data_IF_245037398696
#
_entry.id   IF_245037398696
#
_cell.length_a   1.000
_cell.length_b   1.000
_cell.length_c   1.000
_cell.angle_alpha   90.00
_cell.angle_beta   90.00
_cell.angle_gamma   90.00
#
_symmetry.space_group_name_H-M   'P 1'
#
loop_
_entity.id
_entity.type
_entity.pdbx_description
1 polymer ?
#
# COMPACT_ATOMS: atom_id res chain seq x y z
N UNK A 1 -20.07 14.56 -30.41
CA UNK A 1 -19.46 14.30 -29.11
C UNK A 1 -19.51 13.05 -28.71
N UNK A 2 -20.35 12.41 -28.33
CA UNK A 2 -21.36 11.28 -27.91
C UNK A 2 -20.27 9.86 -28.15
N UNK A 3 -20.14 9.99 -29.41
CA UNK A 3 -19.15 8.72 -29.93
C UNK A 3 -17.80 8.27 -30.12
N UNK A 4 -17.10 9.05 -29.49
CA UNK A 4 -15.96 9.09 -29.06
C UNK A 4 -15.12 8.26 -27.79
N UNK A 5 -14.37 6.98 -28.28
CA UNK A 5 -13.84 6.54 -26.54
C UNK A 5 -13.79 7.71 -25.56
N UNK A 6 -13.43 6.87 -24.23
CA UNK A 6 -13.56 7.69 -23.17
C UNK A 6 -12.26 8.66 -23.64
N UNK A 7 -12.35 9.82 -23.63
CA UNK A 7 -11.46 10.98 -24.02
C UNK A 7 -10.64 10.62 -23.29
N UNK A 8 -9.21 11.74 -23.03
CA UNK A 8 -7.96 12.08 -22.55
C UNK A 8 -8.70 12.40 -21.05
N UNK A 9 -9.85 12.88 -20.68
CA UNK A 9 -10.16 13.18 -18.71
C UNK A 9 -10.17 11.95 -18.49
N UNK A 10 -10.62 11.09 -18.85
CA UNK A 10 -11.39 10.02 -18.18
C UNK A 10 -10.42 8.57 -17.94
N UNK A 11 -9.14 9.05 -19.02
CA UNK A 11 -8.01 8.62 -19.00
C UNK A 11 -7.00 8.72 -17.65
N UNK A 12 -7.44 9.79 -17.82
CA UNK A 12 -6.31 10.49 -17.30
C UNK A 12 -6.66 10.49 -15.37
N UNK A 13 -8.23 10.72 -14.96
CA UNK A 13 -9.21 9.80 -13.94
C UNK A 13 -8.79 8.62 -13.45
N UNK A 14 -9.05 7.89 -14.57
CA UNK A 14 -8.32 5.98 -14.11
C UNK A 14 -7.00 6.03 -13.51
N UNK A 15 -5.96 6.83 -14.41
CA UNK A 15 -4.54 6.82 -13.80
C UNK A 15 -4.33 7.03 -12.55
N UNK A 16 -4.81 8.56 -12.36
CA UNK A 16 -4.90 8.94 -11.29
C UNK A 16 -5.20 7.99 -9.78
N UNK A 17 -6.41 7.62 -10.20
CA UNK A 17 -6.93 7.22 -8.84
C UNK A 17 -6.61 5.46 -9.14
N UNK A 18 -6.08 4.79 -10.08
CA UNK A 18 -4.63 3.36 -10.18
C UNK A 18 -3.87 3.61 -9.30
N UNK A 19 -3.15 5.22 -9.59
CA UNK A 19 -1.69 5.61 -9.12
C UNK A 19 -1.89 5.16 -7.33
N UNK A 20 -3.31 6.45 -6.76
CA UNK A 20 -3.55 6.60 -5.50
C UNK A 20 -3.70 4.71 -5.20
N UNK A 21 -4.24 4.28 -5.64
CA UNK A 21 -4.59 2.47 -4.95
C UNK A 21 -3.19 1.91 -4.71
N UNK A 22 -2.47 1.72 -6.04
CA UNK A 22 -1.22 1.50 -6.09
C UNK A 22 0.11 1.55 -4.64
N UNK A 23 -0.06 3.26 -4.86
CA UNK A 23 1.08 3.74 -3.81
C UNK A 23 0.34 3.17 -2.42
N UNK A 24 -1.17 3.29 -2.27
CA UNK A 24 -1.77 2.83 -0.55
C UNK A 24 -1.83 1.54 -0.51
N UNK A 25 -1.49 0.78 -1.51
CA UNK A 25 -1.29 -0.94 -1.44
C UNK A 25 0.34 -0.84 -1.38
N UNK A 26 1.08 -0.52 -1.41
CA UNK A 26 2.78 -0.18 -1.54
C UNK A 26 3.10 -0.24 0.10
N UNK A 27 1.76 0.24 0.90
CA UNK A 27 2.35 0.26 2.50
C UNK A 27 2.17 -1.49 2.95
N UNK A 28 3.06 -1.69 3.92
CA UNK A 28 2.61 -3.07 4.91
C UNK A 28 1.51 -3.45 5.19
N UNK A 29 0.78 -3.26 5.73
CA UNK A 29 -0.67 -3.66 5.76
C UNK A 29 -1.73 -2.87 4.87
N UNK A 30 -3.02 -3.21 4.64
CA UNK A 30 -3.58 -2.52 3.85
C UNK A 30 -5.03 -1.67 4.26
N UNK A 31 -5.32 -0.57 3.83
CA UNK A 31 -5.95 0.50 4.61
C UNK A 31 -7.72 0.16 3.71
N UNK A 32 -8.68 0.00 5.14
CA UNK A 32 -9.50 0.00 4.76
C UNK A 32 -10.01 1.08 3.88
N UNK A 33 -10.02 2.52 4.10
CA UNK A 33 -9.93 3.30 3.00
C UNK A 33 -9.82 3.25 1.48
N UNK A 34 -8.62 2.17 1.04
CA UNK A 34 -8.62 2.07 -0.12
C UNK A 34 -9.81 1.09 -0.48
N UNK A 35 -10.31 0.06 0.22
CA UNK A 35 -11.58 -0.44 -0.44
C UNK A 35 -12.19 0.58 -0.78
N UNK A 36 -12.61 1.93 0.62
CA UNK A 36 -13.56 2.61 0.15
C UNK A 36 -13.61 3.48 -1.50
N UNK A 37 -12.23 3.82 -0.92
CA UNK A 37 -11.58 4.72 -2.25
C UNK A 37 -11.85 4.05 -4.14
N UNK A 38 -11.48 2.61 -3.84
CA UNK A 38 -11.81 1.82 -5.17
C UNK A 38 -13.40 1.69 -5.39
N UNK A 39 -13.81 1.63 -4.32
CA UNK A 39 -15.59 1.34 -4.74
C UNK A 39 -15.98 2.28 -5.01
N UNK A 40 -15.83 3.45 -4.14
CA UNK A 40 -16.41 4.97 -4.79
C UNK A 40 -16.20 5.43 -6.05
N UNK A 41 -14.69 5.81 -6.21
CA UNK A 41 -14.38 6.17 -7.40
C UNK A 41 -14.17 5.17 -8.31
N UNK A 42 -13.66 4.15 -7.75
CA UNK A 42 -13.84 3.10 -9.15
C UNK A 42 -15.43 2.60 -9.88
N UNK A 43 -16.40 2.48 -8.37
CA UNK A 43 -17.43 2.28 -9.31
C UNK A 43 -18.26 3.86 -10.19
N UNK A 44 -17.74 4.74 -9.74
CA UNK A 44 -18.30 6.23 -10.50
C UNK A 44 -17.70 5.53 -11.48
N UNK A 45 -16.54 5.73 -12.06
CA UNK A 45 -15.84 5.75 -13.38
C UNK A 45 -16.30 4.59 -13.85
N UNK A 46 -16.27 3.30 -13.57
CA UNK A 46 -17.38 2.06 -13.96
C UNK A 46 -18.46 2.42 -14.23
N UNK A 47 -19.51 3.11 -13.85
CA UNK A 47 -20.74 3.44 -14.34
C UNK A 47 -20.57 4.12 -14.96
N UNK A 48 -19.69 5.62 -15.18
CA UNK A 48 -19.58 6.49 -16.40
C UNK A 48 -19.25 5.46 -18.13
N UNK A 49 -18.08 4.58 -17.42
CA UNK A 49 -17.66 4.12 -19.06
C UNK A 49 -19.26 3.15 -19.10
N UNK A 50 -19.75 2.30 -18.48
CA UNK A 50 -20.42 1.89 -18.54
C UNK A 50 -21.86 1.98 -19.37
N UNK A 51 -21.91 3.49 -19.38
CA UNK A 51 -23.05 4.21 -19.88
C UNK A 51 -22.68 4.62 -21.24
N UNK A 52 -21.53 4.92 -21.22
CA UNK A 52 -20.85 5.96 -22.51
C UNK A 52 -20.49 4.36 -24.14
N UNK A 53 -20.30 3.09 -23.63
CA UNK A 53 -20.34 2.05 -24.30
C UNK A 53 -21.75 1.56 -24.89
N UNK A 54 -22.84 1.88 -23.71
CA UNK A 54 -24.24 1.29 -24.01
C UNK A 54 -24.47 2.64 -25.10
N UNK A 55 -24.37 4.12 -24.71
CA UNK A 55 -24.71 5.04 -25.61
C UNK A 55 -24.08 4.73 -27.23
N UNK A 56 -23.07 4.07 -26.72
CA UNK A 56 -21.87 4.11 -28.48
C UNK A 56 -22.48 3.02 -28.89
N UNK A 57 -22.94 2.07 -28.32
CA UNK A 57 -23.49 0.83 -29.35
C UNK A 57 -24.52 0.83 -29.78
N UNK A 58 -25.40 1.65 -29.71
CA UNK A 58 -26.80 2.10 -30.24
C UNK A 58 -26.41 2.94 -31.76
N UNK A 59 -24.73 3.05 -32.02
CA UNK A 59 -25.01 4.51 -32.81
C UNK A 59 -23.59 3.89 -33.98
N UNK A 60 -22.86 2.49 -33.67
CA UNK A 60 -22.36 2.61 -34.59
C UNK A 60 -21.57 0.67 -34.24
N UNK A 61 -21.39 0.13 -35.34
CA UNK A 61 -20.49 -1.17 -35.29
C UNK A 61 -19.67 -1.16 -34.60
N UNK A 62 -19.62 -1.97 -33.59
CA UNK A 62 -18.43 -1.27 -31.86
C UNK A 62 -17.03 -2.50 -32.81
N UNK A 63 -16.88 -2.81 -33.44
CA UNK A 63 -15.85 -4.16 -34.04
C UNK A 63 -14.62 -3.55 -34.40
N UNK A 64 -14.58 -1.85 -35.28
CA UNK A 64 -13.73 -1.95 -35.90
C UNK A 64 -12.90 -0.62 -34.73
N UNK A 65 -13.45 -0.90 -33.80
CA UNK A 65 -12.51 0.07 -32.42
C UNK A 65 -12.28 -0.85 -31.18
N UNK A 66 -12.71 -1.88 -31.10
CA UNK A 66 -12.55 -2.43 -29.93
C UNK A 66 -11.60 -2.71 -28.81
N UNK A 67 -10.23 -2.44 -29.57
CA UNK A 67 -9.20 -2.36 -28.61
C UNK A 67 -8.73 -0.98 -27.47
N UNK A 68 -9.69 0.02 -28.04
CA UNK A 68 -9.33 1.26 -27.25
C UNK A 68 -10.27 1.68 -26.29
N UNK A 69 -11.57 0.47 -26.54
CA UNK A 69 -13.06 0.49 -25.62
C UNK A 69 -12.64 -0.63 -24.25
N UNK A 70 -11.63 -1.43 -24.80
CA UNK A 70 -11.82 -1.98 -23.33
C UNK A 70 -10.11 -1.87 -22.74
N UNK A 71 -9.37 -1.06 -22.84
CA UNK A 71 -8.50 0.00 -22.12
C UNK A 71 -8.50 -0.28 -20.80
N UNK A 72 -9.97 0.27 -19.85
CA UNK A 72 -10.08 0.09 -18.79
C UNK A 72 -9.98 -0.42 -18.26
N UNK A 73 -10.34 -1.79 -18.89
CA UNK A 73 -10.67 -3.59 -18.46
C UNK A 73 -9.18 -3.91 -17.76
N UNK A 74 -8.50 -3.87 -19.09
CA UNK A 74 -7.37 -4.22 -19.22
C UNK A 74 -6.74 -3.22 -17.90
N UNK A 75 -6.27 -2.35 -17.79
CA UNK A 75 -6.24 -1.39 -16.41
C UNK A 75 -6.60 -2.24 -15.14
N UNK A 76 -7.88 -2.20 -15.38
CA UNK A 76 -8.77 -2.56 -13.95
C UNK A 76 -8.09 -4.15 -13.51
N UNK A 77 -8.25 -4.94 -14.71
CA UNK A 77 -7.22 -6.37 -14.30
C UNK A 77 -6.21 -6.46 -13.93
N UNK A 78 -5.22 -5.55 -14.53
CA UNK A 78 -3.95 -5.60 -14.65
C UNK A 78 -3.71 -4.91 -12.99
N UNK A 79 -4.17 -4.05 -12.43
CA UNK A 79 -4.19 -3.27 -11.06
C UNK A 79 -4.83 -4.34 -9.91
N UNK A 80 -5.92 -4.95 -10.36
CA UNK A 80 -6.51 -6.20 -9.38
C UNK A 80 -5.42 -7.69 -9.32
N UNK A 81 -5.06 -7.99 -10.57
CA UNK A 81 -3.67 -9.19 -10.20
C UNK A 81 -2.44 -8.04 -9.02
N UNK A 82 -2.53 -7.24 -10.05
CA UNK A 82 -1.34 -6.27 -8.80
C UNK A 82 -1.78 -6.31 -7.10
N UNK A 83 -2.49 -6.46 -6.95
CA UNK A 83 -3.06 -6.21 -5.66
C UNK A 83 -3.06 -7.88 -4.98
N UNK A 84 -3.66 -8.85 -5.61
CA UNK A 84 -3.90 -10.18 -5.16
C UNK A 84 -2.77 -10.64 -4.99
N UNK A 85 -1.27 -10.12 -5.95
CA UNK A 85 -0.30 -10.42 -5.63
C UNK A 85 0.87 -9.49 -4.65
N UNK A 86 -0.17 -8.65 -4.15
CA UNK A 86 0.99 -7.70 -3.35
C UNK A 86 2.18 -7.07 -4.15
N UNK A 87 1.98 -7.03 -5.15
CA UNK A 87 3.04 -6.67 -6.09
C UNK A 87 3.94 -5.22 -5.76
N UNK A 88 2.68 -4.29 -5.53
CA UNK A 88 3.37 -2.89 -5.16
C UNK A 88 4.04 -2.52 -4.05
N UNK A 89 3.46 -3.72 -2.70
CA UNK A 89 4.31 -3.74 -1.64
C UNK A 89 5.48 -4.53 -1.34
N UNK A 90 5.86 -5.52 -2.45
CA UNK A 90 6.65 -6.40 -2.74
C UNK A 90 7.64 -5.43 -3.37
N UNK A 91 7.62 -5.25 -4.47
CA UNK A 91 8.47 -4.03 -5.06
C UNK A 91 8.93 -2.62 -4.46
N UNK A 92 8.33 -2.28 -3.27
CA UNK A 92 8.89 -0.84 -2.66
C UNK A 92 9.54 -1.70 -1.49
N UNK A 93 9.31 -2.64 -0.49
CA UNK A 93 9.79 -3.43 -0.03
C UNK A 93 11.46 -3.62 0.00
N UNK A 94 11.30 -4.68 -1.52
CA UNK A 94 12.42 -5.16 -2.02
C UNK A 94 13.60 -4.23 -2.33
N UNK A 95 13.00 -2.98 -2.29
CA UNK A 95 14.00 -1.93 -3.16
C UNK A 95 14.73 -1.08 -2.03
N UNK A 96 13.63 -1.00 -0.80
CA UNK A 96 14.05 -0.46 0.22
C UNK A 96 14.76 -1.32 1.20
N UNK A 97 14.75 -2.19 1.28
CA UNK A 97 15.46 -3.70 2.48
C UNK A 97 16.21 -3.48 2.54
N UNK A 98 16.97 -3.19 1.73
CA UNK A 98 19.06 -2.57 2.25
C UNK A 98 19.17 -1.58 3.24
N UNK A 99 18.28 -0.73 2.80
CA UNK A 99 18.05 1.14 3.87
C UNK A 99 17.54 0.29 5.03
N UNK A 100 16.41 -0.40 5.02
CA UNK A 100 15.72 -1.06 6.18
C UNK A 100 16.68 -1.27 7.27
N UNK A 101 17.84 -1.75 6.52
CA UNK A 101 18.40 -3.25 7.48
C UNK A 101 19.32 -2.35 8.05
N UNK A 102 19.95 -1.66 7.34
CA UNK A 102 20.99 -0.85 8.04
C UNK A 102 20.45 0.23 9.20
N UNK A 103 19.06 0.31 8.68
CA UNK A 103 18.20 1.68 10.21
C UNK A 103 17.83 0.85 11.75
N UNK A 104 17.63 -0.39 11.23
CA UNK A 104 17.43 -1.47 11.77
C UNK A 104 18.44 -1.72 12.70
N UNK A 105 19.69 -2.20 12.03
CA UNK A 105 20.87 -2.33 12.71
C UNK A 105 21.56 -1.19 13.67
N UNK A 106 21.53 0.31 13.17
CA UNK A 106 21.57 1.23 13.76
C UNK A 106 20.75 1.88 15.14
N UNK A 107 19.65 0.89 15.07
CA UNK A 107 18.42 1.58 16.26
C UNK A 107 19.11 0.39 17.05
N UNK A 108 19.30 -0.98 16.54
CA UNK A 108 19.62 -2.07 17.54
C UNK A 108 21.20 -1.48 17.88
N UNK A 109 22.21 -0.82 17.39
CA UNK A 109 23.18 -0.51 18.45
C UNK A 109 23.49 0.70 19.15
N UNK A 110 21.71 1.29 19.10
CA UNK A 110 21.90 2.75 19.77
C UNK A 110 20.53 2.87 20.22
N UNK A 111 19.84 2.20 21.23
CA UNK A 111 18.31 2.31 21.44
C UNK A 111 18.23 3.69 21.98
N UNK A 112 18.30 3.98 23.04
CA UNK A 112 18.01 5.08 23.45
C UNK A 112 18.22 6.42 22.31
N UNK A 113 18.36 6.64 21.36
CA UNK A 113 19.11 7.40 20.24
C UNK A 113 17.55 7.74 19.72
N UNK A 114 17.17 9.27 20.34
CA UNK A 114 15.64 9.56 19.17
C UNK A 114 16.23 9.73 18.21
N UNK A 115 15.23 9.69 17.11
CA UNK A 115 15.57 9.85 15.72
C UNK A 115 14.76 10.63 15.04
N UNK A 116 15.17 11.70 14.62
CA UNK A 116 14.23 12.70 13.40
C UNK A 116 13.42 11.20 12.41
N UNK A 117 12.22 11.66 11.89
CA UNK A 117 11.84 11.50 10.74
C UNK A 117 12.24 11.37 9.76
N UNK A 118 12.86 10.59 9.01
CA UNK A 118 13.72 10.47 7.70
C UNK A 118 13.45 9.00 6.48
N UNK A 119 13.70 9.58 5.63
CA UNK A 119 13.73 8.71 4.30
C UNK A 119 14.43 7.50 4.74
N UNK A 120 14.30 6.28 4.56
CA UNK A 120 14.44 5.18 4.58
C UNK A 120 14.21 4.60 3.40
N UNK A 121 14.88 4.49 2.20
CA UNK A 121 14.27 3.81 1.35
C UNK A 121 13.60 4.73 0.22
N UNK A 122 12.52 3.65 0.40
CA UNK A 122 11.35 4.67 -0.17
C UNK A 122 10.02 4.48 0.75
N UNK A 123 10.52 4.53 1.95
CA UNK A 123 9.56 4.61 3.20
C UNK A 123 10.25 6.10 4.09
N UNK A 124 9.14 6.98 4.40
CA UNK A 124 9.52 7.93 5.57
C UNK A 124 9.17 7.50 6.64
N UNK A 125 10.11 7.17 7.67
CA UNK A 125 10.36 6.39 8.50
C UNK A 125 10.11 7.29 9.92
N UNK A 126 9.50 7.39 10.94
CA UNK A 126 9.53 8.27 12.29
C UNK A 126 9.83 7.24 13.48
N UNK A 127 10.53 8.23 14.62
CA UNK A 127 11.07 7.33 15.59
C UNK A 127 11.49 5.67 15.47
N UNK A 128 11.26 5.19 16.26
CA UNK A 128 11.54 3.76 16.72
C UNK A 128 12.45 3.63 17.88
N UNK A 129 12.53 1.74 18.14
CA UNK A 129 13.09 1.38 19.44
C UNK A 129 13.20 0.14 19.56
N UNK A 130 13.62 -0.31 20.62
CA UNK A 130 13.42 -1.99 20.68
C UNK A 130 12.16 -2.67 20.92
N UNK A 131 11.74 -3.50 20.16
CA UNK A 131 10.12 -4.16 20.30
C UNK A 131 10.14 -4.50 21.85
N UNK A 132 9.22 -4.39 22.43
CA UNK A 132 8.52 -4.97 23.75
C UNK A 132 7.41 -6.08 23.43
N UNK A 133 8.13 -7.04 24.02
CA UNK A 133 6.72 -8.32 24.04
C UNK A 133 6.00 -7.72 25.02
N UNK A 134 4.66 -7.85 24.02
CA UNK A 134 3.42 -7.54 24.89
C UNK A 134 2.72 -8.13 25.95
N UNK A 135 3.39 -9.58 26.62
CA UNK A 135 3.03 -10.41 26.94
C UNK A 135 3.56 -10.55 28.40
N UNK A 136 4.75 -10.31 28.14
CA UNK A 136 5.98 -9.88 29.35
C UNK A 136 6.05 -8.39 30.06
N UNK A 137 5.70 -7.80 28.77
CA UNK A 137 6.62 -6.27 28.98
C UNK A 137 8.22 -5.93 28.94
N UNK A 138 8.81 -7.30 28.35
CA UNK A 138 10.44 -7.17 28.32
C UNK A 138 10.55 -6.90 26.56
N UNK A 139 12.13 -5.94 26.73
CA UNK A 139 12.51 -5.54 25.47
C UNK A 139 13.00 -6.64 25.04
N UNK A 140 12.51 -6.92 23.60
CA UNK A 140 13.27 -7.99 23.48
C UNK A 140 14.69 -7.63 22.53
N UNK A 141 15.76 -8.27 22.81
CA UNK A 141 17.03 -7.79 22.30
C UNK A 141 17.68 -7.92 21.19
N UNK A 142 18.13 -6.80 20.09
CA UNK A 142 18.40 -7.15 19.03
C UNK A 142 17.50 -6.63 17.92
N UNK A 143 16.08 -6.44 18.57
CA UNK A 143 15.11 -5.99 17.28
C UNK A 143 14.86 -4.63 17.54
N UNK A 144 13.98 -4.50 16.27
CA UNK A 144 14.03 -3.01 16.20
C UNK A 144 12.46 -2.75 15.33
N UNK A 145 11.60 -1.68 16.27
CA UNK A 145 10.28 -1.31 15.62
C UNK A 145 10.45 0.35 15.55
N UNK A 146 9.76 0.45 13.88
CA UNK A 146 9.43 1.76 13.96
C UNK A 146 8.88 1.49 12.91
N UNK A 147 7.93 3.47 13.27
CA UNK A 147 6.62 4.02 12.16
C UNK A 147 7.10 4.52 10.65
N UNK A 148 5.96 3.72 9.85
CA UNK A 148 6.19 4.86 8.53
C UNK A 148 4.80 5.52 8.59
N UNK A 149 5.60 6.91 8.25
CA UNK A 149 4.55 7.78 8.04
C UNK A 149 4.08 7.89 6.61
N UNK A 150 2.33 8.29 6.75
CA UNK A 150 2.09 8.11 5.37
C UNK A 150 1.86 9.64 5.15
N UNK A 151 1.82 10.55 4.47
CA UNK A 151 1.32 11.76 4.66
C UNK A 151 -0.42 11.82 4.49
N UNK A 152 -1.40 11.15 4.07
CA UNK A 152 -2.69 10.80 3.78
C UNK A 152 -3.31 10.40 5.20
N UNK A 153 -2.64 9.24 6.06
CA UNK A 153 -3.62 8.07 6.70
C UNK A 153 -2.36 8.40 8.31
N UNK A 154 -2.79 8.36 9.22
CA UNK A 154 -1.99 8.04 10.38
C UNK A 154 -1.01 6.91 10.79
N UNK A 155 0.16 7.87 11.61
CA UNK A 155 1.42 6.82 11.34
C UNK A 155 0.94 5.24 12.38
N UNK A 156 -0.07 4.64 11.89
CA UNK A 156 -0.20 3.22 12.94
C UNK A 156 0.46 2.02 12.24
N UNK A 157 1.21 2.31 11.24
CA UNK A 157 1.94 1.39 10.94
C UNK A 157 3.35 1.44 10.09
N UNK A 158 4.08 0.15 10.57
CA UNK A 158 5.82 0.31 10.23
C UNK A 158 6.20 -1.23 10.10
N UNK A 159 7.61 -1.37 10.46
CA UNK A 159 8.08 -2.32 10.39
C UNK A 159 8.97 -3.03 11.65
N UNK A 160 9.11 -4.15 11.30
CA UNK A 160 9.91 -4.79 12.65
C UNK A 160 10.29 -5.69 12.09
N UNK A 161 12.01 -5.40 12.96
CA UNK A 161 12.67 -6.30 12.62
C UNK A 161 13.22 -7.22 13.97
N UNK A 162 13.04 -8.64 13.85
CA UNK A 162 13.17 -9.61 15.04
C UNK A 162 13.24 -10.85 14.64
N UNK A 163 14.90 -11.44 14.87
CA UNK A 163 15.62 -12.26 14.46
C UNK A 163 15.56 -13.56 15.22
N UNK A 164 15.47 -13.56 16.36
CA UNK A 164 15.17 -14.69 16.92
C UNK A 164 13.83 -14.94 17.85
N UNK A 165 12.77 -14.60 17.62
CA UNK A 165 11.13 -14.50 18.00
C UNK A 165 10.51 -14.31 16.78
N UNK A 166 9.20 -15.04 16.73
CA UNK A 166 7.87 -14.41 16.37
C UNK A 166 7.09 -13.42 17.58
N UNK A 167 6.52 -12.40 16.39
CA UNK A 167 5.95 -10.87 17.29
C UNK A 167 4.96 -11.90 17.99
N UNK A 168 4.53 -11.62 19.26
CA UNK A 168 3.15 -11.62 20.12
C UNK A 168 1.99 -10.84 19.23
N UNK A 169 0.78 -11.62 18.50
CA UNK A 169 0.09 -11.09 18.44
C UNK A 169 -1.52 -10.85 18.95
N UNK A 170 -1.57 -9.73 20.18
CA UNK A 170 -2.59 -8.86 20.78
C UNK A 170 -3.61 -9.12 19.78
N UNK A 171 -5.43 -8.83 20.67
CA UNK A 171 -6.04 -8.13 19.74
C UNK A 171 -6.13 -6.54 19.07
N UNK A 172 -4.92 -5.99 19.40
CA UNK A 172 -4.78 -4.64 19.10
C UNK A 172 -3.56 -4.35 18.22
N UNK A 173 -2.34 -5.40 18.18
CA UNK A 173 -1.34 -5.00 16.77
C UNK A 173 -1.49 -6.45 16.30
N UNK A 174 -1.12 -6.05 14.64
CA UNK A 174 -1.14 -7.16 14.11
C UNK A 174 0.30 -7.11 13.10
N UNK A 175 1.09 -8.45 13.05
CA UNK A 175 1.94 -8.64 12.61
C UNK A 175 1.89 -9.14 11.09
N UNK A 176 2.17 -8.80 9.75
CA UNK A 176 2.47 -10.06 8.74
C UNK A 176 3.80 -10.09 8.48
N UNK A 177 4.39 -11.39 8.47
CA UNK A 177 5.99 -11.87 8.18
C UNK A 177 5.84 -11.28 6.62
N UNK A 178 7.13 -10.91 6.05
CA UNK A 178 7.13 -10.39 4.83
C UNK A 178 8.64 -11.58 4.61
N UNK A 179 9.41 -11.22 5.04
CA UNK A 179 10.89 -11.99 4.73
C UNK A 179 11.95 -11.95 5.66
N UNK A 180 12.31 -13.27 5.86
CA UNK A 180 13.70 -13.76 7.25
C UNK A 180 13.12 -13.58 8.41
N UNK A 181 13.34 -12.09 9.01
CA UNK A 181 13.42 -11.58 10.42
C UNK A 181 12.07 -9.90 10.39
N UNK A 182 11.81 -9.79 8.73
CA UNK A 182 11.31 -8.91 9.07
C UNK A 182 9.42 -8.99 8.79
N UNK A 183 8.98 -8.07 10.14
CA UNK A 183 7.49 -8.28 9.90
C UNK A 183 6.61 -6.63 9.47
N UNK A 184 5.88 -6.76 8.89
CA UNK A 184 5.01 -5.37 8.84
C UNK A 184 4.28 -5.58 10.02
N UNK A 185 4.04 -4.01 10.78
CA UNK A 185 3.29 -3.89 11.77
C UNK A 185 2.28 -2.72 11.66
N UNK A 186 1.40 -3.40 12.10
CA UNK A 186 0.31 -2.25 12.57
C UNK A 186 -0.55 -2.05 13.70
N UNK A 187 -0.67 -0.77 14.28
CA UNK A 187 -1.05 -0.86 15.96
C UNK A 187 -2.57 -0.36 15.60
N UNK A 188 -3.03 -0.11 17.11
CA UNK A 188 -4.05 0.42 17.76
C UNK A 188 -4.65 1.29 17.19
N UNK A 189 -4.01 2.58 16.59
CA UNK A 189 -4.64 4.05 16.65
C UNK A 189 -5.30 4.25 15.81
N UNK A 190 -6.21 3.67 15.54
CA UNK A 190 -7.81 3.92 15.02
C UNK A 190 -8.36 5.00 15.49
N UNK A 191 -8.12 5.81 15.63
CA UNK A 191 -8.58 7.20 16.46
C UNK A 191 -9.05 8.61 15.11
#
# INVERSE_FOLDING_TARGET
>A
MITEPPGLPFLTAVAATVSVILLWASYPIWYFELILLAFVVGGLLALYWVIRIALASRKVDVHERSGRWLSPVFIAGGVLLALITDAPFHIRFTLSQPSLDLYAAALIADPERERPCQWVGLYFTCGGGPYMDLDTGELIPGSAQFSVHDPFLHDNKGFLWLPSAEPDETADDRYRHLTRDWYGHSGWDHW
#
